data_IF_164317843824
#
_entry.id   IF_164317843824
#
_cell.length_a   1.000
_cell.length_b   1.000
_cell.length_c   1.000
_cell.angle_alpha   90.00
_cell.angle_beta   90.00
_cell.angle_gamma   90.00
#
_symmetry.space_group_name_H-M   'P 1'
#
loop_
_entity.id
_entity.type
_entity.pdbx_description
1 polymer ?
#
# COMPACT_ATOMS: atom_id res chain seq x y z
N UNK A 1 15.02 -0.96 6.92
CA UNK A 1 14.07 -0.95 6.06
C UNK A 1 13.66 -2.24 5.94
N UNK A 2 12.05 -2.66 5.51
CA UNK A 2 11.63 -4.35 4.95
C UNK A 2 11.60 -4.13 3.31
N UNK A 3 12.81 -5.14 2.91
CA UNK A 3 12.36 -5.88 1.16
C UNK A 3 11.26 -6.53 0.96
N UNK A 4 10.39 -5.88 -0.03
CA UNK A 4 9.46 -6.92 -0.47
C UNK A 4 10.09 -7.85 -1.61
N UNK A 5 10.12 -8.89 -1.83
CA UNK A 5 10.21 -9.46 -3.06
C UNK A 5 8.68 -10.14 -3.92
N UNK A 6 8.53 -9.66 -5.04
CA UNK A 6 7.29 -9.95 -6.08
C UNK A 6 6.99 -11.26 -5.04
N UNK A 7 6.38 -11.75 -4.89
CA UNK A 7 4.94 -12.30 -4.37
C UNK A 7 5.38 -13.08 -2.93
N UNK A 8 6.36 -12.08 -2.25
CA UNK A 8 6.72 -12.65 -1.15
C UNK A 8 5.71 -11.81 0.27
N UNK A 9 5.84 -12.63 1.39
CA UNK A 9 4.89 -12.03 2.74
C UNK A 9 6.26 -11.04 3.40
N UNK A 10 5.67 -10.26 4.39
CA UNK A 10 6.89 -9.91 5.30
C UNK A 10 5.63 -9.90 6.39
N UNK A 11 6.60 -10.49 7.84
CA UNK A 11 5.93 -10.57 9.00
C UNK A 11 6.31 -9.08 9.72
N UNK A 12 5.60 -8.00 10.05
CA UNK A 12 5.88 -6.52 10.67
C UNK A 12 6.15 -6.99 11.85
N UNK A 13 5.67 -8.01 12.48
CA UNK A 13 5.95 -7.99 14.28
C UNK A 13 7.17 -8.60 14.25
N UNK A 14 7.78 -9.58 13.45
CA UNK A 14 9.18 -10.25 13.72
C UNK A 14 10.42 -9.19 13.41
N UNK A 15 10.05 -7.46 12.07
CA UNK A 15 10.85 -6.84 12.17
C UNK A 15 10.51 -5.49 13.49
N UNK A 16 8.80 -5.27 13.72
CA UNK A 16 8.84 -4.44 14.50
C UNK A 16 7.81 -4.81 15.67
N UNK A 17 7.61 -5.14 17.02
CA UNK A 17 6.74 -5.50 17.82
C UNK A 17 5.88 -5.31 18.56
N UNK A 18 6.16 -3.71 18.27
CA UNK A 18 5.54 -3.02 18.62
C UNK A 18 5.06 -1.56 18.20
N UNK A 19 4.87 -2.20 16.66
CA UNK A 19 4.87 -1.52 15.01
C UNK A 19 3.00 -0.47 15.27
N UNK A 20 3.33 0.52 15.47
CA UNK A 20 2.32 1.77 15.74
C UNK A 20 1.67 2.36 14.18
N UNK A 21 2.72 2.67 13.71
CA UNK A 21 2.37 3.66 12.42
C UNK A 21 3.99 2.80 10.81
N UNK A 22 3.05 2.98 9.72
CA UNK A 22 3.38 2.11 8.78
C UNK A 22 3.60 3.55 7.54
N UNK A 23 5.22 3.46 7.11
CA UNK A 23 4.62 4.35 5.74
C UNK A 23 5.50 3.48 4.95
N UNK A 24 4.63 3.41 3.97
CA UNK A 24 4.77 2.45 2.71
C UNK A 24 5.47 3.43 1.21
N UNK A 25 6.59 2.95 0.58
CA UNK A 25 6.87 3.63 -0.27
C UNK A 25 7.19 3.00 -1.61
N UNK A 26 6.51 3.58 -2.83
CA UNK A 26 6.42 3.13 -3.87
C UNK A 26 7.39 3.62 -4.71
N UNK A 27 8.56 3.03 -5.14
CA UNK A 27 9.76 3.90 -5.99
C UNK A 27 9.92 3.07 -7.50
N UNK A 28 9.92 3.06 -8.71
CA UNK A 28 10.56 2.90 -9.91
C UNK A 28 11.42 3.62 -10.79
N UNK A 29 12.47 3.01 -11.02
CA UNK A 29 13.11 3.66 -12.79
C UNK A 29 12.08 4.11 -13.57
N UNK A 30 12.22 5.15 -14.24
CA UNK A 30 11.73 6.05 -15.56
C UNK A 30 12.05 4.87 -16.22
N UNK A 31 11.08 5.32 -17.40
CA UNK A 31 11.28 4.69 -19.01
C UNK A 31 12.82 5.35 -19.38
N UNK A 32 13.72 4.63 -19.55
CA UNK A 32 15.05 5.23 -20.76
C UNK A 32 14.57 4.74 -21.45
N UNK A 33 13.30 3.97 -22.17
CA UNK A 33 13.47 3.74 -23.49
C UNK A 33 12.62 4.47 -24.77
N UNK A 34 12.30 5.11 -25.65
CA UNK A 34 11.51 5.15 -26.27
C UNK A 34 9.67 4.83 -26.18
N UNK A 35 8.61 5.35 -25.75
CA UNK A 35 6.98 5.44 -25.43
C UNK A 35 6.82 5.82 -24.22
N UNK A 36 5.63 5.38 -23.96
CA UNK A 36 4.73 6.21 -22.86
C UNK A 36 5.43 6.25 -21.57
N UNK A 37 5.46 7.20 -20.44
CA UNK A 37 5.56 6.62 -19.18
C UNK A 37 5.27 5.24 -18.25
N UNK A 38 5.91 4.99 -17.37
CA UNK A 38 5.08 3.62 -16.33
C UNK A 38 4.39 4.54 -15.67
N UNK A 39 2.98 4.31 -15.79
CA UNK A 39 2.36 4.39 -14.69
C UNK A 39 2.22 3.47 -13.69
N UNK A 40 2.35 3.56 -12.51
CA UNK A 40 2.15 2.64 -11.51
C UNK A 40 1.22 3.31 -10.44
N UNK A 41 0.45 2.78 -9.81
CA UNK A 41 -0.04 3.12 -8.78
C UNK A 41 0.03 1.99 -7.45
N UNK A 42 -0.14 2.61 -6.16
CA UNK A 42 -0.20 2.33 -4.78
C UNK A 42 -1.44 2.08 -4.19
N UNK A 43 -1.84 0.96 -3.47
CA UNK A 43 -3.33 1.09 -3.50
C UNK A 43 -3.29 0.11 -1.86
N UNK A 44 -4.10 0.01 -0.78
CA UNK A 44 -4.71 -0.30 -0.07
C UNK A 44 -5.76 -0.84 0.29
N UNK A 45 -6.11 -2.39 0.71
CA UNK A 45 -7.18 -2.71 0.75
C UNK A 45 -7.58 -3.14 2.42
N UNK A 46 -8.30 -1.92 3.27
CA UNK A 46 -8.55 -2.35 4.61
C UNK A 46 -9.54 -3.44 4.79
N UNK A 47 -9.04 -4.95 5.43
CA UNK A 47 -10.31 -5.89 5.73
C UNK A 47 -10.49 -6.13 7.11
N UNK A 48 -11.55 -6.95 6.73
CA UNK A 48 -12.72 -7.06 8.34
C UNK A 48 -11.93 -8.70 8.52
N UNK A 49 -11.94 -8.89 9.75
CA UNK A 49 -11.84 -10.38 10.45
C UNK A 49 -11.60 -11.82 9.08
N UNK A 50 -12.92 -11.16 8.57
CA UNK A 50 -13.45 -12.67 7.22
C UNK A 50 -11.95 -12.16 5.85
N UNK A 51 -10.99 -11.42 5.57
CA UNK A 51 -10.69 -11.07 4.85
C UNK A 51 -11.35 -10.58 3.70
N UNK A 52 -12.21 -9.74 4.26
CA UNK A 52 -12.92 -8.79 3.02
C UNK A 52 -12.97 -7.08 3.42
N UNK A 53 -12.82 -6.72 2.27
CA UNK A 53 -13.55 -5.06 2.53
C UNK A 53 -14.85 -4.87 2.96
N UNK A 54 -14.94 -4.41 4.07
CA UNK A 54 -16.54 -3.75 4.21
C UNK A 54 -17.35 -3.17 4.26
N UNK A 55 -16.24 -2.26 3.52
CA UNK A 55 -16.79 -0.65 2.87
C UNK A 55 -15.89 -0.41 1.68
N UNK A 56 -16.87 0.39 0.30
CA UNK A 56 -16.37 0.33 -0.75
C UNK A 56 -15.06 1.98 -0.62
N UNK A 57 -15.58 2.50 0.47
CA UNK A 57 -14.38 3.35 1.39
C UNK A 57 -13.00 3.24 1.74
N UNK A 58 -13.15 1.89 2.01
CA UNK A 58 -11.79 0.74 2.96
C UNK A 58 -10.94 0.64 1.87
N UNK A 59 -11.38 0.87 0.52
CA UNK A 59 -10.15 0.88 -0.73
C UNK A 59 -9.41 2.29 -1.16
N UNK A 60 -8.44 2.45 -0.24
CA UNK A 60 -7.94 3.58 -0.72
C UNK A 60 -6.63 3.60 -1.84
N UNK A 61 -7.06 4.30 -2.58
CA UNK A 61 -5.82 4.45 -3.53
C UNK A 61 -6.05 6.05 -4.48
N UNK A 62 -5.16 6.35 -5.62
CA UNK A 62 -5.42 7.79 -6.22
C UNK A 62 -7.19 8.46 -6.61
N UNK A 63 -7.71 7.67 -6.59
CA UNK A 63 -9.09 8.54 -6.43
C UNK A 63 -9.85 8.46 -4.88
N UNK A 64 -9.66 7.91 -3.77
CA UNK A 64 -9.93 8.07 -2.76
C UNK A 64 -8.93 8.14 -2.09
N UNK A 65 -8.14 8.98 -2.04
CA UNK A 65 -6.93 9.26 -0.58
C UNK A 65 -7.02 8.74 0.60
N UNK A 66 -8.20 8.80 1.60
CA UNK A 66 -8.12 8.92 2.96
C UNK A 66 -9.31 7.59 2.91
N UNK A 67 -9.02 6.36 4.32
CA UNK A 67 -10.10 5.47 4.75
C UNK A 67 -11.27 6.35 5.56
N UNK A 68 -12.23 6.22 5.54
CA UNK A 68 -13.37 6.23 6.54
C UNK A 68 -12.96 6.48 8.01
N UNK A 69 -11.66 5.72 8.50
CA UNK A 69 -11.55 6.11 9.80
C UNK A 69 -10.02 6.78 10.16
N UNK A 70 -9.36 7.60 8.89
CA UNK A 70 -8.06 7.92 8.68
C UNK A 70 -7.26 7.25 9.32
N UNK A 71 -6.85 6.08 9.26
CA UNK A 71 -5.91 5.43 9.52
C UNK A 71 -5.06 5.02 8.25
N UNK A 72 -5.53 4.70 7.46
CA UNK A 72 -4.68 4.71 6.10
C UNK A 72 -4.91 6.53 5.07
N UNK A 73 -3.70 6.81 4.96
CA UNK A 73 -3.87 8.32 3.80
C UNK A 73 -2.45 7.79 2.53
N UNK A 74 -3.28 8.41 0.89
CA UNK A 74 -2.34 8.20 0.24
C UNK A 74 -1.89 9.23 -0.21
N UNK A 75 -0.58 9.32 -0.44
CA UNK A 75 -0.10 11.08 -0.90
C UNK A 75 0.13 11.71 -2.20
#
# INVERSE_FOLDING_TARGET
GVSLSKGGNVSLTKAAPNLTAVIVGLGWDARTTTGGDFDLDASALLTNPEGKVGADGNFVFFNNLKSPDGSVEHT
#
